data_IF_675419598153
#
_entry.id   IF_675419598153
#
_cell.length_a   1.000
_cell.length_b   1.000
_cell.length_c   1.000
_cell.angle_alpha   90.00
_cell.angle_beta   90.00
_cell.angle_gamma   90.00
#
_symmetry.space_group_name_H-M   'P 1'
#
loop_
_entity.id
_entity.type
_entity.pdbx_description
1 polymer ?
#
# COMPACT_ATOMS: atom_id res chain seq x y z
N UNK A 1 -31.45 -42.68 44.12
CA UNK A 1 -32.15 -43.66 43.27
C UNK A 1 -31.70 -44.97 44.04
N UNK A 2 -33.24 -45.60 44.95
CA UNK A 2 -33.02 -46.98 45.73
C UNK A 2 -33.46 -47.64 44.55
N UNK A 3 -32.15 -48.41 43.24
CA UNK A 3 -32.13 -49.80 42.53
C UNK A 3 -33.16 -50.55 43.49
N UNK A 4 -34.43 -50.94 43.00
CA UNK A 4 -34.83 -52.33 43.55
C UNK A 4 -34.07 -53.43 43.21
N UNK A 5 -33.34 -53.75 44.36
CA UNK A 5 -32.54 -54.82 44.60
C UNK A 5 -33.48 -56.29 44.46
N UNK A 6 -34.66 -56.69 44.67
CA UNK A 6 -35.25 -57.69 44.06
C UNK A 6 -35.75 -57.87 42.88
N UNK A 7 -35.90 -56.39 42.47
CA UNK A 7 -35.87 -56.81 40.64
C UNK A 7 -34.89 -57.23 39.85
N UNK A 8 -34.41 -56.50 39.80
CA UNK A 8 -32.72 -56.37 39.49
C UNK A 8 -32.16 -58.59 39.49
N UNK A 9 -32.18 -58.64 41.02
CA UNK A 9 -31.85 -60.46 41.49
C UNK A 9 -32.83 -61.67 40.83
N UNK A 10 -34.16 -61.25 40.75
CA UNK A 10 -35.11 -61.81 40.13
C UNK A 10 -35.03 -61.84 38.08
N UNK A 11 -34.09 -60.35 37.88
CA UNK A 11 -33.48 -60.77 36.36
C UNK A 11 -32.89 -61.29 36.15
N UNK A 12 -31.56 -61.28 37.13
CA UNK A 12 -30.48 -61.60 37.17
C UNK A 12 -30.57 -63.91 37.47
N UNK A 13 -31.22 -63.96 37.81
CA UNK A 13 -31.79 -65.82 38.08
C UNK A 13 -32.50 -66.15 36.62
N UNK A 14 -33.61 -65.09 35.89
CA UNK A 14 -34.19 -65.62 34.91
C UNK A 14 -32.91 -65.56 33.63
N UNK A 15 -31.97 -64.59 33.72
CA UNK A 15 -31.21 -64.59 32.33
C UNK A 15 -29.50 -65.48 33.20
N UNK A 16 -29.80 -66.00 33.82
CA UNK A 16 -28.46 -66.94 34.33
C UNK A 16 -27.74 -67.90 33.67
N UNK A 17 -29.06 -68.62 32.81
CA UNK A 17 -29.32 -69.72 32.48
C UNK A 17 -28.37 -69.02 30.72
N UNK A 18 -28.71 -68.47 30.72
CA UNK A 18 -28.48 -67.99 28.78
C UNK A 18 -27.33 -67.41 28.88
N UNK A 19 -26.65 -66.56 29.65
CA UNK A 19 -25.73 -65.79 29.43
C UNK A 19 -24.61 -66.32 30.54
N UNK A 20 -23.32 -66.27 29.72
CA UNK A 20 -22.15 -66.52 30.38
C UNK A 20 -21.68 -65.42 30.71
N UNK A 21 -21.28 -64.69 31.41
CA UNK A 21 -20.27 -63.31 32.24
C UNK A 21 -19.30 -63.50 32.82
N UNK A 22 -18.22 -63.51 32.86
CA UNK A 22 -17.24 -63.62 33.67
C UNK A 22 -16.20 -62.04 33.72
N UNK A 23 -16.00 -62.14 34.95
CA UNK A 23 -15.44 -60.62 35.23
C UNK A 23 -13.77 -60.64 34.68
N UNK A 24 -13.24 -59.53 34.54
CA UNK A 24 -11.49 -59.36 33.93
C UNK A 24 -10.54 -60.15 35.67
N UNK A 25 -11.02 -59.78 36.63
CA UNK A 25 -10.79 -60.14 38.34
C UNK A 25 -10.66 -61.75 38.32
N UNK A 26 -11.83 -62.37 37.37
CA UNK A 26 -11.76 -63.98 37.28
C UNK A 26 -11.17 -64.06 36.34
N UNK A 27 -10.60 -64.13 35.66
CA UNK A 27 -9.63 -64.14 33.70
C UNK A 27 -8.26 -64.58 33.88
N UNK A 28 -7.83 -63.23 34.35
CA UNK A 28 -6.70 -62.57 33.96
C UNK A 28 -6.13 -61.87 35.09
N UNK A 29 -5.12 -62.35 35.86
CA UNK A 29 -4.48 -61.90 37.40
C UNK A 29 -3.24 -61.09 37.28
N UNK A 30 -3.06 -60.86 35.45
CA UNK A 30 -1.50 -60.09 34.76
C UNK A 30 -1.86 -58.92 34.56
N UNK A 31 -3.35 -58.47 34.54
CA UNK A 31 -3.52 -57.26 34.23
C UNK A 31 -3.09 -56.10 35.25
N UNK A 32 -2.49 -55.13 34.93
CA UNK A 32 -2.22 -53.26 35.97
C UNK A 32 -3.34 -53.20 36.24
N UNK A 33 -3.66 -52.16 37.31
CA UNK A 33 -4.72 -51.47 37.96
C UNK A 33 -5.09 -50.54 37.17
N UNK A 34 -6.03 -50.53 37.30
CA UNK A 34 -7.07 -49.45 36.59
C UNK A 34 -6.96 -48.42 37.32
N UNK A 35 -6.47 -46.94 37.11
CA UNK A 35 -7.01 -46.00 38.50
C UNK A 35 -7.59 -45.11 37.37
N UNK A 36 -8.32 -44.26 37.61
CA UNK A 36 -9.82 -43.26 37.38
C UNK A 36 -9.25 -42.08 37.72
N UNK A 37 -8.51 -41.43 37.29
CA UNK A 37 -8.39 -39.47 37.54
C UNK A 37 -9.52 -39.09 36.99
N UNK A 38 -9.75 -37.63 38.20
CA UNK A 38 -11.39 -37.03 37.84
C UNK A 38 -10.31 -35.49 37.63
N UNK A 39 -10.13 -34.88 36.18
CA UNK A 39 -9.56 -33.55 36.04
C UNK A 39 -10.44 -32.90 35.84
N UNK A 40 -10.71 -31.62 36.93
CA UNK A 40 -11.22 -30.24 36.34
C UNK A 40 -10.75 -29.44 35.57
N UNK A 41 -11.73 -28.70 35.02
CA UNK A 41 -11.00 -27.94 34.25
C UNK A 41 -11.58 -26.63 33.70
N UNK A 42 -11.42 -25.84 34.25
CA UNK A 42 -11.79 -24.01 33.68
C UNK A 42 -12.72 -23.82 32.84
N UNK A 43 -13.49 -23.47 32.43
CA UNK A 43 -14.46 -22.57 30.89
C UNK A 43 -13.49 -21.28 30.68
N UNK A 44 -13.20 -21.49 29.91
CA UNK A 44 -12.38 -20.07 29.05
C UNK A 44 -13.43 -19.01 28.97
N UNK A 45 -13.02 -17.67 29.36
CA UNK A 45 -13.69 -16.28 29.16
C UNK A 45 -14.90 -15.85 27.72
N UNK A 46 -14.49 -16.69 26.81
CA UNK A 46 -15.45 -16.87 25.71
C UNK A 46 -16.43 -17.75 25.78
N UNK A 47 -15.93 -19.36 26.29
CA UNK A 47 -16.62 -20.36 26.47
C UNK A 47 -17.80 -19.92 27.51
N UNK A 48 -17.35 -19.02 28.19
CA UNK A 48 -18.19 -18.65 30.11
C UNK A 48 -19.12 -17.81 29.13
N UNK A 49 -18.91 -16.95 28.48
CA UNK A 49 -19.39 -15.72 27.37
C UNK A 49 -20.90 -16.40 27.04
N UNK A 50 -20.25 -17.03 26.32
CA UNK A 50 -21.54 -17.87 25.17
C UNK A 50 -22.27 -18.69 26.13
N UNK A 51 -22.12 -19.24 27.22
CA UNK A 51 -22.80 -20.11 27.94
C UNK A 51 -23.78 -19.52 28.68
N UNK A 52 -23.18 -18.27 28.99
CA UNK A 52 -24.30 -17.11 30.36
C UNK A 52 -25.13 -16.64 29.18
N UNK A 53 -24.95 -16.56 28.11
CA UNK A 53 -25.45 -15.48 26.41
C UNK A 53 -26.67 -16.57 26.60
N UNK A 54 -26.04 -17.68 26.26
CA UNK A 54 -27.18 -18.97 25.92
C UNK A 54 -28.60 -19.24 26.31
N UNK A 55 -28.00 -19.27 28.19
CA UNK A 55 -28.48 -19.54 29.25
C UNK A 55 -29.64 -18.20 29.31
N UNK A 56 -28.75 -17.05 28.85
CA UNK A 56 -29.89 -15.70 29.29
C UNK A 56 -31.13 -15.62 28.07
N UNK A 57 -30.67 -16.16 26.86
CA UNK A 57 -31.92 -16.10 25.68
C UNK A 57 -33.35 -16.66 26.32
N UNK A 58 -34.07 -15.77 26.18
CA UNK A 58 -35.50 -15.52 26.48
C UNK A 58 -36.08 -16.95 25.47
N UNK A 59 -35.55 -17.05 24.70
CA UNK A 59 -36.00 -18.60 23.87
C UNK A 59 -35.76 -20.09 24.60
N UNK A 60 -34.42 -20.14 24.94
CA UNK A 60 -34.00 -21.15 26.02
C UNK A 60 -34.98 -21.07 27.16
N UNK A 61 -34.88 -19.96 28.03
CA UNK A 61 -36.06 -19.65 29.11
C UNK A 61 -37.42 -20.32 28.61
N UNK A 62 -37.99 -20.21 27.80
CA UNK A 62 -38.63 -20.92 27.78
C UNK A 62 -38.94 -22.32 27.38
N UNK A 63 -37.98 -22.74 26.55
CA UNK A 63 -37.98 -23.97 26.21
C UNK A 63 -37.67 -24.46 27.99
N UNK A 64 -36.99 -24.38 28.59
CA UNK A 64 -36.39 -24.59 30.17
C UNK A 64 -37.75 -24.50 30.69
N UNK A 65 -38.90 -23.66 30.76
CA UNK A 65 -40.06 -23.42 31.32
C UNK A 65 -41.56 -24.40 30.74
N UNK A 66 -41.23 -24.45 29.73
CA UNK A 66 -42.25 -25.19 28.94
C UNK A 66 -42.14 -27.21 29.23
N UNK A 67 -41.58 -27.36 30.10
CA UNK A 67 -41.22 -28.88 30.23
C UNK A 67 -41.04 -29.89 29.65
N UNK A 68 -40.96 -29.72 27.78
CA UNK A 68 -41.01 -30.11 26.73
C UNK A 68 -39.47 -30.74 27.23
N UNK A 69 -39.30 -32.31 27.89
CA UNK A 69 -38.24 -33.21 27.66
C UNK A 69 -37.55 -33.03 26.60
N UNK A 70 -37.74 -32.97 25.37
CA UNK A 70 -37.10 -33.05 24.26
C UNK A 70 -36.38 -31.40 23.84
N UNK A 71 -37.04 -30.73 24.15
CA UNK A 71 -36.40 -29.40 24.57
C UNK A 71 -35.53 -29.21 25.65
N UNK A 72 -35.47 -29.70 25.94
CA UNK A 72 -34.60 -29.73 27.43
C UNK A 72 -33.28 -30.69 26.74
N UNK A 73 -33.20 -31.69 26.23
CA UNK A 73 -32.13 -32.57 25.54
C UNK A 73 -31.52 -31.25 24.75
N UNK A 74 -32.11 -30.84 23.86
CA UNK A 74 -31.65 -30.19 22.98
C UNK A 74 -30.62 -28.94 23.37
N UNK A 75 -30.95 -28.40 24.32
CA UNK A 75 -30.53 -27.03 24.93
C UNK A 75 -29.51 -27.75 25.81
N UNK A 76 -29.47 -28.65 26.72
CA UNK A 76 -28.46 -29.79 27.32
C UNK A 76 -27.17 -30.38 25.81
N UNK A 77 -27.91 -30.69 24.74
CA UNK A 77 -26.54 -31.06 23.68
C UNK A 77 -25.66 -29.63 23.45
N UNK A 78 -26.40 -28.34 23.14
CA UNK A 78 -26.00 -27.20 22.88
C UNK A 78 -25.41 -27.19 24.25
N UNK A 79 -24.66 -26.70 25.28
CA UNK A 79 -24.36 -26.58 26.36
C UNK A 79 -22.85 -27.93 26.04
N UNK A 80 -23.09 -28.76 25.93
CA UNK A 80 -22.46 -29.85 25.85
C UNK A 80 -21.58 -29.47 24.66
N UNK A 81 -21.75 -28.91 23.41
CA UNK A 81 -21.08 -28.25 22.71
C UNK A 81 -20.08 -27.37 23.07
N UNK A 82 -20.88 -26.39 23.72
CA UNK A 82 -19.75 -25.12 24.30
C UNK A 82 -18.91 -25.70 25.26
N UNK A 83 -19.37 -26.71 25.85
CA UNK A 83 -17.92 -27.39 27.14
C UNK A 83 -16.85 -28.04 26.24
N UNK A 84 -17.20 -28.37 24.86
CA UNK A 84 -16.38 -29.27 24.67
C UNK A 84 -15.46 -28.42 23.50
N UNK A 85 -15.81 -27.61 22.79
CA UNK A 85 -15.23 -26.06 22.15
C UNK A 85 -16.33 -25.30 21.61
N UNK A 86 -16.21 -24.25 21.97
CA UNK A 86 -16.79 -22.84 21.41
C UNK A 86 -17.03 -23.13 19.70
N UNK A 87 -15.96 -23.29 19.33
CA UNK A 87 -16.08 -23.49 17.57
C UNK A 87 -17.16 -24.09 16.95
N UNK A 88 -18.03 -25.27 17.81
CA UNK A 88 -18.82 -26.39 17.31
C UNK A 88 -20.25 -25.51 17.83
N UNK A 89 -19.84 -24.31 18.28
CA UNK A 89 -20.94 -23.91 18.09
C UNK A 89 -21.54 -22.98 17.64
N UNK A 90 -20.41 -21.83 17.81
CA UNK A 90 -20.43 -20.67 17.06
C UNK A 90 -18.49 -20.11 16.45
N UNK A 91 -18.38 -20.33 15.46
CA UNK A 91 -17.13 -19.69 15.20
C UNK A 91 -16.64 -18.41 15.10
N UNK A 92 -15.61 -17.86 15.41
CA UNK A 92 -14.51 -16.65 15.75
C UNK A 92 -15.17 -15.85 14.27
N UNK A 93 -15.97 -14.65 14.47
CA UNK A 93 -15.96 -13.95 13.03
C UNK A 93 -14.60 -13.56 12.91
N UNK A 94 -14.01 -12.90 11.74
CA UNK A 94 -13.01 -12.01 11.67
C UNK A 94 -13.31 -10.26 12.18
N UNK A 95 -11.98 -10.03 12.54
CA UNK A 95 -13.00 -8.47 12.87
C UNK A 95 -11.73 -7.76 12.08
N UNK A 96 -12.97 -6.70 11.02
CA UNK A 96 -12.63 -5.69 10.33
C UNK A 96 -12.85 -4.70 10.69
N UNK A 97 -12.05 -3.43 10.40
CA UNK A 97 -12.88 -2.05 11.05
C UNK A 97 -14.15 -1.70 10.35
N UNK A 98 -15.09 -0.74 10.79
CA UNK A 98 -16.58 -0.46 10.51
C UNK A 98 -16.20 0.10 9.62
N UNK A 99 -16.26 -0.03 7.95
CA UNK A 99 -16.42 0.95 7.36
C UNK A 99 -17.58 1.79 6.80
N UNK A 100 -16.99 3.61 6.80
CA UNK A 100 -18.21 4.64 7.20
C UNK A 100 -17.85 5.26 5.97
N UNK A 101 -19.16 5.31 6.12
CA UNK A 101 -19.76 6.34 4.38
C UNK A 101 -18.50 7.43 3.95
N UNK A 102 -17.79 8.13 2.54
CA UNK A 102 -17.21 9.01 2.47
C UNK A 102 -17.60 10.30 3.00
N UNK A 103 -16.46 10.83 3.11
CA UNK A 103 -16.81 12.77 3.02
C UNK A 103 -16.81 13.03 1.62
N UNK A 104 -17.80 13.33 1.01
CA UNK A 104 -18.11 14.07 -0.55
C UNK A 104 -17.93 15.43 -0.08
N UNK A 105 -17.62 16.13 -1.17
CA UNK A 105 -17.74 18.20 -0.58
C UNK A 105 -17.56 18.53 -1.31
N UNK A 106 -18.86 19.39 -2.08
CA UNK A 106 -18.63 20.58 -2.81
C UNK A 106 -18.32 22.01 -2.78
N UNK A 107 -16.92 21.97 -3.21
CA UNK A 107 -16.33 23.33 -3.55
C UNK A 107 -17.09 23.80 -4.37
N UNK A 108 -17.46 25.14 -3.83
CA UNK A 108 -17.71 26.65 -4.87
C UNK A 108 -16.56 26.57 -5.84
N UNK A 109 -17.41 26.80 -7.12
CA UNK A 109 -16.30 27.04 -8.43
C UNK A 109 -15.79 28.22 -7.90
N UNK A 110 -16.16 29.52 -7.42
CA UNK A 110 -15.31 30.72 -7.04
C UNK A 110 -14.38 30.25 -6.49
N UNK A 111 -14.44 29.94 -5.59
CA UNK A 111 -13.33 29.66 -4.43
C UNK A 111 -12.09 28.69 -5.19
N UNK A 112 -12.68 27.91 -6.19
CA UNK A 112 -11.64 27.02 -6.91
C UNK A 112 -11.33 27.64 -7.93
N UNK A 113 -11.58 28.95 -8.55
CA UNK A 113 -11.51 29.67 -9.60
C UNK A 113 -10.52 31.18 -9.22
N UNK A 114 -10.13 31.05 -7.65
CA UNK A 114 -9.06 32.27 -7.87
C UNK A 114 -8.21 32.28 -7.36
N UNK A 115 -7.38 30.31 -7.69
CA UNK A 115 -6.27 30.09 -7.59
C UNK A 115 -5.87 29.58 -8.94
N UNK A 116 -6.89 29.67 -10.14
CA UNK A 116 -7.03 28.80 -11.52
C UNK A 116 -5.90 30.29 -12.11
N UNK A 117 -4.68 29.47 -12.09
CA UNK A 117 -3.84 30.39 -13.33
C UNK A 117 -4.56 31.31 -14.83
N UNK A 118 -4.60 32.74 -14.69
CA UNK A 118 -5.00 33.52 -15.83
C UNK A 118 -3.74 32.75 -17.23
N UNK A 119 -3.99 32.95 -18.46
CA UNK A 119 -2.83 32.47 -19.24
C UNK A 119 -2.15 33.45 -19.31
N UNK A 120 -2.33 34.54 -19.16
CA UNK A 120 -1.32 35.76 -18.53
C UNK A 120 -0.80 36.23 -17.60
N UNK A 121 -1.06 35.10 -16.43
CA UNK A 121 -0.55 35.29 -14.94
C UNK A 121 0.56 34.28 -15.08
N UNK A 122 0.73 33.05 -15.90
CA UNK A 122 1.30 31.65 -16.07
C UNK A 122 3.32 32.31 -16.55
N UNK A 123 3.69 32.87 -15.90
CA UNK A 123 5.46 32.73 -16.58
C UNK A 123 6.13 31.96 -16.02
N UNK A 124 6.63 31.14 -17.54
CA UNK A 124 7.08 29.85 -16.42
C UNK A 124 9.07 30.26 -16.86
N UNK A 125 9.00 30.32 -15.20
CA UNK A 125 10.15 30.33 -14.79
C UNK A 125 11.22 29.54 -15.12
N UNK A 126 10.90 28.11 -15.42
CA UNK A 126 12.26 27.43 -15.46
C UNK A 126 12.45 27.44 -17.17
N UNK A 127 11.38 27.75 -18.30
CA UNK A 127 11.72 27.93 -19.71
C UNK A 127 13.25 29.40 -19.47
N UNK A 128 12.50 31.00 -18.67
CA UNK A 128 13.41 31.91 -18.36
C UNK A 128 14.52 31.37 -17.85
N UNK A 129 14.76 30.45 -17.06
CA UNK A 129 15.48 30.34 -16.53
C UNK A 129 15.86 31.21 -15.20
N UNK A 130 15.11 31.82 -14.80
CA UNK A 130 15.02 31.68 -13.15
C UNK A 130 14.72 31.02 -11.79
N UNK A 131 14.61 29.75 -12.46
CA UNK A 131 14.83 28.74 -11.41
C UNK A 131 16.37 28.63 -11.41
N UNK A 132 16.61 29.34 -10.24
CA UNK A 132 18.42 29.01 -10.20
C UNK A 132 18.54 27.73 -9.12
N UNK A 133 18.06 27.39 -8.09
CA UNK A 133 18.82 25.65 -8.18
C UNK A 133 18.12 24.71 -8.95
N UNK A 134 17.30 24.69 -9.53
CA UNK A 134 16.81 23.56 -10.28
C UNK A 134 18.63 22.89 -11.17
N UNK A 135 19.06 23.64 -11.48
CA UNK A 135 20.15 23.21 -12.17
C UNK A 135 21.56 22.23 -11.54
N UNK A 136 21.16 22.92 -9.99
CA UNK A 136 22.32 22.63 -8.98
C UNK A 136 22.46 21.05 -9.10
N UNK A 137 21.27 20.26 -9.41
CA UNK A 137 21.30 18.56 -9.58
C UNK A 137 21.73 17.85 -10.46
N UNK A 138 21.90 18.78 -11.41
CA UNK A 138 21.88 17.70 -12.77
C UNK A 138 23.24 18.68 -13.73
N UNK A 139 23.45 19.91 -13.64
CA UNK A 139 24.77 20.60 -14.18
C UNK A 139 25.84 20.62 -13.18
N UNK A 140 26.90 20.33 -14.52
CA UNK A 140 28.73 20.60 -13.47
C UNK A 140 28.79 21.94 -13.86
N UNK A 141 29.74 22.86 -13.08
CA UNK A 141 30.50 23.75 -13.66
C UNK A 141 31.14 23.93 -14.81
N UNK A 142 31.89 23.22 -15.80
CA UNK A 142 32.56 23.17 -16.95
C UNK A 142 31.63 22.76 -17.99
N UNK A 143 30.40 21.97 -17.72
CA UNK A 143 29.28 22.33 -18.66
C UNK A 143 28.89 23.20 -19.33
N UNK A 144 28.56 24.44 -18.22
CA UNK A 144 28.15 25.69 -18.49
C UNK A 144 29.11 26.40 -18.77
N UNK A 145 30.72 26.52 -18.95
CA UNK A 145 31.37 27.33 -19.76
C UNK A 145 31.81 26.43 -21.12
N UNK A 146 31.45 25.12 -20.79
CA UNK A 146 31.46 23.95 -22.33
C UNK A 146 29.92 24.74 -23.24
N UNK A 147 29.07 24.96 -22.49
CA UNK A 147 28.01 25.24 -24.07
C UNK A 147 28.10 26.67 -23.90
N UNK A 148 28.60 27.28 -23.36
CA UNK A 148 28.53 29.16 -23.68
C UNK A 148 29.86 29.17 -24.95
N UNK A 149 31.07 28.02 -24.71
CA UNK A 149 31.85 27.91 -25.83
C UNK A 149 31.24 27.66 -27.35
N UNK A 150 30.22 26.43 -27.62
CA UNK A 150 29.51 25.76 -28.54
C UNK A 150 28.38 27.06 -28.93
N UNK A 151 27.84 27.62 -27.99
CA UNK A 151 27.16 29.21 -28.34
C UNK A 151 27.22 29.44 -29.60
N UNK A 152 26.25 29.18 -30.48
CA UNK A 152 25.50 29.90 -31.78
C UNK A 152 25.74 31.27 -31.58
N UNK A 153 26.78 32.55 -31.90
CA UNK A 153 26.09 33.43 -31.86
C UNK A 153 24.66 34.25 -32.75
N UNK A 154 24.09 34.60 -31.86
CA UNK A 154 22.69 35.77 -32.66
C UNK A 154 23.01 36.15 -34.15
N UNK A 155 24.31 36.76 -34.31
CA UNK A 155 23.91 37.21 -35.91
C UNK A 155 24.57 36.07 -36.46
N UNK A 156 24.86 34.78 -36.46
CA UNK A 156 25.15 33.79 -37.52
C UNK A 156 23.95 33.27 -37.62
N UNK A 157 22.41 33.09 -36.73
CA UNK A 157 21.54 32.28 -36.89
C UNK A 157 20.58 33.59 -37.51
N UNK A 158 20.41 34.86 -37.21
CA UNK A 158 20.24 35.86 -38.02
C UNK A 158 20.61 35.70 -39.30
N UNK A 159 22.14 35.58 -39.46
CA UNK A 159 22.82 36.14 -41.36
C UNK A 159 22.03 35.02 -42.02
N UNK A 160 22.09 33.65 -41.50
CA UNK A 160 21.32 32.43 -42.21
C UNK A 160 20.54 32.78 -42.82
N UNK A 161 19.37 33.11 -42.36
CA UNK A 161 18.40 33.35 -42.69
C UNK A 161 18.02 34.01 -43.55
N UNK A 162 18.60 35.18 -43.74
CA UNK A 162 18.76 36.32 -45.05
C UNK A 162 19.31 35.62 -45.92
N UNK A 163 20.43 35.10 -45.73
CA UNK A 163 21.05 34.22 -47.13
C UNK A 163 20.33 33.18 -47.49
N UNK A 164 19.79 32.42 -46.96
CA UNK A 164 18.61 30.86 -47.85
C UNK A 164 17.75 31.46 -48.22
N UNK A 165 16.69 32.50 -47.70
CA UNK A 165 15.62 33.22 -48.30
C UNK A 165 15.57 34.07 -49.16
N UNK A 166 16.85 34.47 -49.52
CA UNK A 166 17.35 35.46 -50.76
C UNK A 166 18.16 34.65 -51.61
N UNK A 167 17.98 33.28 -51.39
CA UNK A 167 18.62 32.14 -52.54
C UNK A 167 16.99 30.79 -52.85
N UNK A 168 16.04 30.52 -51.94
CA UNK A 168 15.50 30.03 -52.35
C UNK A 168 13.50 30.52 -52.71
N UNK A 169 13.48 31.53 -52.11
CA UNK A 169 12.45 32.69 -52.25
C UNK A 169 12.87 33.71 -53.67
N UNK A 170 13.60 34.02 -54.40
CA UNK A 170 13.85 34.47 -55.91
C UNK A 170 12.57 33.81 -56.96
N UNK A 171 11.82 34.45 -57.16
CA UNK A 171 11.27 33.58 -58.24
C UNK A 171 11.84 34.00 -59.67
N UNK A 172 12.20 32.91 -60.43
CA UNK A 172 13.49 32.53 -61.65
C UNK A 172 12.55 33.62 -62.35
N UNK A 173 12.42 35.20 -62.51
CA UNK A 173 11.81 35.97 -63.27
C UNK A 173 13.02 35.97 -64.65
N UNK A 174 12.83 34.78 -65.38
CA UNK A 174 13.56 34.96 -66.57
C UNK A 174 12.90 36.48 -67.32
N UNK A 175 14.02 37.01 -67.55
CA UNK A 175 14.16 38.82 -68.14
C UNK A 175 13.42 38.78 -69.26
N UNK A 176 12.36 39.71 -69.18
CA UNK A 176 11.30 39.43 -70.46
C UNK A 176 10.21 40.96 -70.42
N UNK A 177 11.20 41.70 -70.33
CA UNK A 177 10.48 43.78 -70.77
C UNK A 177 9.78 44.24 -69.87
N UNK A 178 9.68 45.73 -70.02
CA UNK A 178 8.70 46.55 -69.32
C UNK A 178 7.60 46.82 -69.71
N UNK A 179 6.61 46.54 -69.07
CA UNK A 179 5.16 47.32 -69.09
C UNK A 179 5.06 48.66 -67.77
N UNK A 180 4.72 49.46 -68.05
CA UNK A 180 4.44 50.50 -67.13
C UNK A 180 2.94 50.64 -66.21
N UNK A 181 2.48 49.49 -66.03
CA UNK A 181 1.86 49.50 -65.33
C UNK A 181 1.81 48.01 -64.22
N UNK A 182 1.81 48.60 -62.42
CA UNK A 182 1.81 47.39 -61.89
C UNK A 182 0.57 46.64 -61.43
N UNK A 183 0.36 45.36 -62.03
CA UNK A 183 -0.55 44.77 -61.81
C UNK A 183 -0.85 44.66 -60.20
N UNK A 184 -2.20 44.27 -59.62
CA UNK A 184 -2.67 44.32 -58.90
C UNK A 184 -1.85 43.41 -57.86
N UNK A 185 -1.81 42.25 -59.03
CA UNK A 185 -1.22 40.62 -58.27
C UNK A 185 -0.02 40.89 -57.79
N UNK A 186 1.04 41.38 -58.81
CA UNK A 186 2.14 41.65 -58.41
C UNK A 186 2.39 42.71 -57.14
N UNK A 187 1.43 43.66 -57.17
CA UNK A 187 1.67 44.21 -55.88
C UNK A 187 1.61 43.46 -54.57
N UNK A 188 0.10 42.89 -54.71
CA UNK A 188 -0.15 41.59 -53.69
C UNK A 188 0.93 40.48 -53.54
N UNK A 189 1.47 40.30 -54.60
CA UNK A 189 2.99 39.43 -54.50
C UNK A 189 4.33 39.90 -53.63
N UNK A 190 4.47 41.13 -54.09
CA UNK A 190 5.68 41.94 -53.78
C UNK A 190 4.71 42.18 -51.79
N UNK A 191 3.94 42.43 -51.46
CA UNK A 191 3.48 42.28 -50.16
C UNK A 191 3.51 41.32 -49.05
N UNK A 192 3.48 40.23 -49.74
CA UNK A 192 3.20 39.00 -49.26
C UNK A 192 4.56 38.39 -49.22
N UNK A 193 5.67 38.97 -50.16
CA UNK A 193 6.72 38.90 -49.56
C UNK A 193 7.61 39.47 -48.95
N UNK A 194 7.30 40.52 -48.54
CA UNK A 194 8.12 41.34 -47.34
C UNK A 194 7.44 41.04 -46.18
N UNK A 195 6.16 40.41 -46.08
CA UNK A 195 5.46 40.41 -44.86
C UNK A 195 6.24 38.96 -44.46
N UNK A 196 6.46 37.98 -45.27
CA UNK A 196 7.33 36.35 -45.28
C UNK A 196 8.68 36.65 -44.82
N UNK A 197 9.43 38.12 -45.49
CA UNK A 197 10.50 38.09 -44.91
C UNK A 197 10.48 39.27 -43.70
N UNK A 198 9.97 39.98 -43.45
CA UNK A 198 9.45 39.89 -41.81
C UNK A 198 9.51 39.10 -41.21
N UNK A 199 8.44 38.41 -41.12
CA UNK A 199 8.07 36.79 -40.32
C UNK A 199 9.54 36.14 -40.19
N UNK A 200 10.10 35.80 -41.30
CA UNK A 200 11.59 35.03 -41.07
C UNK A 200 12.59 35.79 -40.33
N UNK A 201 12.61 37.09 -40.74
CA UNK A 201 13.52 37.93 -39.74
C UNK A 201 13.52 38.00 -37.91
N UNK A 202 11.74 37.88 -38.06
CA UNK A 202 11.76 37.78 -36.50
C UNK A 202 11.75 36.36 -36.16
N UNK A 203 11.34 35.56 -36.84
CA UNK A 203 11.77 34.18 -36.65
C UNK A 203 13.16 33.88 -35.86
N UNK A 204 13.66 34.81 -36.92
CA UNK A 204 15.24 34.45 -36.66
C UNK A 204 15.74 34.73 -35.44
N UNK A 205 15.24 36.02 -35.23
CA UNK A 205 15.83 37.28 -33.77
C UNK A 205 15.14 35.86 -32.54
N UNK A 206 14.12 35.79 -32.70
CA UNK A 206 13.48 34.86 -31.54
C UNK A 206 14.06 33.76 -31.59
N UNK A 207 14.37 32.68 -32.71
CA UNK A 207 15.65 31.88 -32.01
C UNK A 207 16.67 31.94 -31.57
N UNK A 208 17.31 33.09 -32.23
CA UNK A 208 18.44 33.66 -31.38
C UNK A 208 18.68 33.85 -30.25
N UNK A 209 16.90 34.67 -29.62
CA UNK A 209 17.32 35.05 -28.56
C UNK A 209 16.78 33.94 -27.60
N UNK A 210 16.02 32.56 -27.81
CA UNK A 210 15.82 31.49 -27.01
C UNK A 210 17.31 30.80 -26.98
N UNK A 211 17.79 30.74 -28.10
CA UNK A 211 19.52 29.93 -28.13
C UNK A 211 20.47 30.29 -26.82
N UNK A 212 20.50 32.27 -27.28
CA UNK A 212 21.07 32.90 -26.16
C UNK A 212 20.83 32.16 -24.83
N UNK A 213 19.11 32.26 -24.05
CA UNK A 213 18.72 31.74 -23.37
C UNK A 213 19.19 30.88 -22.12
N UNK A 214 19.04 30.22 -23.58
CA UNK A 214 18.87 28.24 -23.36
C UNK A 214 20.88 28.03 -22.93
N UNK A 215 21.51 28.71 -23.47
CA UNK A 215 23.05 28.76 -23.40
C UNK A 215 23.59 29.53 -22.33
N UNK A 216 23.04 30.67 -21.57
CA UNK A 216 23.52 31.16 -20.39
C UNK A 216 23.25 30.75 -19.32
N UNK A 217 22.07 29.53 -19.38
CA UNK A 217 21.77 28.38 -18.03
C UNK A 217 23.20 28.07 -17.64
N UNK A 218 23.82 28.33 -16.02
CA UNK A 218 24.75 28.35 -15.10
C UNK A 218 23.97 27.85 -13.96
N UNK A 219 24.28 26.37 -13.24
CA UNK A 219 24.42 26.46 -11.82
C UNK A 219 24.88 27.11 -10.68
N UNK A 220 23.87 27.36 -9.92
CA UNK A 220 24.74 28.51 -8.87
C UNK A 220 25.21 27.49 -8.03
N UNK A 221 24.98 26.50 -7.18
CA UNK A 221 25.55 25.62 -6.75
C UNK A 221 25.81 24.39 -7.99
N UNK A 222 27.01 24.20 -8.39
CA UNK A 222 27.88 23.28 -9.05
C UNK A 222 27.42 21.41 -8.37
N UNK A 223 26.65 20.89 -9.11
CA UNK A 223 26.75 19.37 -8.55
C UNK A 223 28.48 18.75 -8.51
N UNK A 224 29.49 19.09 -8.77
CA UNK A 224 30.61 19.40 -8.01
C UNK A 224 31.01 19.45 -7.09
N UNK A 225 30.48 20.91 -6.93
CA UNK A 225 30.69 21.47 -5.04
C UNK A 225 29.61 20.67 -4.29
N UNK A 226 29.02 20.57 -4.87
CA UNK A 226 27.90 19.54 -4.08
C UNK A 226 28.38 18.22 -3.53
N UNK A 227 29.35 17.40 -4.41
CA UNK A 227 29.74 16.09 -4.57
C UNK A 227 30.79 16.38 -3.20
N UNK A 228 31.77 17.41 -3.39
CA UNK A 228 33.05 17.78 -2.55
C UNK A 228 32.38 18.22 -0.83
N UNK A 229 30.86 19.12 -0.88
CA UNK A 229 30.40 19.24 0.29
C UNK A 229 29.72 18.49 0.86
N UNK A 230 29.20 17.04 0.91
CA UNK A 230 28.52 16.29 0.74
C UNK A 230 29.76 15.51 1.45
N UNK A 231 29.64 15.26 3.21
CA UNK A 231 30.03 14.47 3.89
C UNK A 231 29.17 13.19 3.75
N UNK A 232 29.30 12.20 3.05
CA UNK A 232 28.61 10.79 3.67
C UNK A 232 29.04 10.31 4.78
N UNK A 233 27.94 10.36 5.38
CA UNK A 233 27.96 8.80 6.74
C UNK A 233 28.08 7.80 6.32
N UNK A 234 28.89 7.24 7.09
CA UNK A 234 29.84 6.17 6.62
C UNK A 234 29.08 4.64 6.50
N UNK A 235 27.84 5.02 7.41
CA UNK A 235 26.64 4.07 7.53
C UNK A 235 25.77 4.56 6.06
N UNK A 236 25.68 5.32 5.58
CA UNK A 236 24.67 5.32 3.90
C UNK A 236 25.67 4.83 2.93
N UNK A 237 27.13 4.73 2.85
CA UNK A 237 27.84 4.62 2.38
C UNK A 237 27.92 2.97 2.00
N UNK A 238 27.81 2.57 2.82
CA UNK A 238 27.69 0.89 2.86
C UNK A 238 26.50 0.22 2.64
N UNK A 239 25.62 1.01 2.39
CA UNK A 239 24.60 0.56 1.94
C UNK A 239 24.09 0.92 0.47
N UNK A 240 24.65 2.26 -0.32
CA UNK A 240 24.61 2.22 -1.56
C UNK A 240 25.93 1.85 -2.68
N UNK A 241 27.48 0.95 -1.61
CA UNK A 241 28.11 0.04 -1.49
C UNK A 241 27.73 -1.61 -2.05
N UNK A 242 26.62 -1.74 -1.08
CA UNK A 242 25.42 -2.94 -0.87
C UNK A 242 24.85 -3.31 -2.82
N UNK A 243 24.17 -2.01 -3.05
CA UNK A 243 23.05 -1.79 -3.79
C UNK A 243 24.30 -2.10 -4.82
N UNK A 244 25.73 -1.76 -5.28
CA UNK A 244 26.91 -2.02 -6.25
C UNK A 244 28.05 -2.84 -5.91
N UNK A 245 27.73 -3.97 -6.01
CA UNK A 245 29.03 -5.34 -5.76
C UNK A 245 29.99 -4.98 -6.63
N UNK A 246 30.43 -4.04 -7.53
CA UNK A 246 31.41 -3.63 -8.07
C UNK A 246 32.68 -3.12 -7.82
N UNK A 247 32.44 -2.41 -6.15
CA UNK A 247 33.25 -2.14 -5.65
C UNK A 247 33.97 -2.80 -4.81
N UNK A 248 35.57 -3.13 -5.25
CA UNK A 248 36.66 -4.02 -4.37
C UNK A 248 36.52 -3.33 -3.58
N UNK A 249 36.29 -2.18 -2.75
CA UNK A 249 36.89 -1.76 -1.68
C UNK A 249 36.38 -2.00 0.01
N UNK A 250 34.97 -2.87 -0.13
CA UNK A 250 34.86 -2.96 0.89
C UNK A 250 34.24 -4.73 0.99
N UNK A 251 34.10 -4.83 2.46
CA UNK A 251 34.35 -6.50 2.93
C UNK A 251 32.83 -6.47 3.47
N UNK A 252 32.86 -8.07 2.45
CA UNK A 252 31.40 -8.04 2.34
C UNK A 252 30.33 -8.35 3.73
N UNK A 253 30.65 -8.62 4.92
CA UNK A 253 30.86 -9.30 6.38
C UNK A 253 30.26 -7.80 7.11
N UNK A 254 31.19 -6.92 6.56
CA UNK A 254 30.97 -5.38 7.40
C UNK A 254 29.10 -5.00 6.66
N UNK A 255 28.68 -5.22 5.66
CA UNK A 255 27.37 -5.27 4.99
C UNK A 255 26.50 -6.35 5.25
N UNK A 256 26.52 -6.77 6.02
CA UNK A 256 26.37 -8.15 6.53
C UNK A 256 25.49 -7.70 7.86
N UNK A 257 27.00 -6.81 8.48
CA UNK A 257 26.11 -6.83 9.88
C UNK A 257 24.95 -5.39 9.96
N UNK A 258 25.40 -4.49 8.67
CA UNK A 258 24.72 -3.04 9.29
C UNK A 258 23.56 -3.80 8.05
N UNK A 259 22.34 -3.94 8.77
CA UNK A 259 21.30 -4.33 7.72
C UNK A 259 20.20 -3.07 8.00
N UNK A 260 19.60 -3.01 6.44
CA UNK A 260 18.92 -1.44 6.14
C UNK A 260 16.96 -2.08 7.01
N UNK A 261 17.08 -0.74 6.75
CA UNK A 261 15.45 -0.68 8.07
C UNK A 261 14.74 -1.54 7.30
N UNK A 262 14.74 -1.73 5.35
CA UNK A 262 13.68 -2.62 4.66
C UNK A 262 14.37 -4.30 5.30
N UNK A 263 15.42 -4.78 5.55
CA UNK A 263 15.94 -5.92 6.08
C UNK A 263 15.74 -5.87 7.59
N UNK A 264 15.84 -5.39 8.39
CA UNK A 264 15.30 -5.59 9.68
C UNK A 264 13.87 -5.55 9.78
N UNK A 265 13.04 -4.61 9.20
CA UNK A 265 11.78 -5.41 9.12
C UNK A 265 11.65 -6.86 8.38
N UNK A 266 12.60 -7.56 7.57
CA UNK A 266 12.33 -8.92 7.03
C UNK A 266 12.67 -9.49 8.38
N UNK A 267 13.67 -9.31 9.01
CA UNK A 267 14.20 -10.28 10.09
C UNK A 267 13.20 -10.35 11.28
N UNK A 268 12.37 -8.95 11.53
CA UNK A 268 11.48 -8.76 12.28
C UNK A 268 9.83 -9.13 12.21
N UNK A 269 9.59 -9.54 10.77
CA UNK A 269 8.24 -10.11 10.09
C UNK A 269 7.38 -11.62 11.13
N UNK A 270 8.01 -12.07 11.87
CA UNK A 270 7.81 -13.00 12.66
C UNK A 270 6.55 -12.41 14.33
N UNK A 271 7.95 -10.90 14.29
CA UNK A 271 7.41 -10.23 15.87
C UNK A 271 6.17 -9.45 15.15
N UNK A 272 6.35 -8.61 14.31
CA UNK A 272 5.20 -7.83 13.65
C UNK A 272 4.21 -8.59 13.44
N UNK A 273 4.02 -9.87 12.66
CA UNK A 273 3.06 -10.53 12.47
C UNK A 273 2.44 -11.34 14.03
N UNK A 274 2.78 -11.97 15.22
CA UNK A 274 2.81 -11.98 16.24
C UNK A 274 2.31 -10.88 17.19
N UNK A 275 2.59 -10.08 17.17
CA UNK A 275 2.04 -9.02 18.20
C UNK A 275 1.73 -7.51 17.36
N UNK A 276 0.98 -7.44 16.54
CA UNK A 276 -0.08 -6.81 15.76
C UNK A 276 -1.11 -6.96 15.28
N UNK A 277 -1.86 -6.52 16.31
CA UNK A 277 -3.50 -7.58 16.22
C UNK A 277 -4.35 -6.16 16.60
N UNK A 278 -4.08 -4.92 16.73
CA UNK A 278 -5.12 -3.65 17.13
C UNK A 278 -5.41 -3.20 15.54
N UNK A 279 -7.38 -3.61 15.61
CA UNK A 279 -7.57 -2.83 14.53
C UNK A 279 -8.51 -1.88 15.01
N UNK A 280 -8.29 -0.54 14.10
CA UNK A 280 -8.96 0.50 14.53
C UNK A 280 -10.23 0.42 14.24
N UNK A 281 -11.32 0.77 15.02
CA UNK A 281 -13.14 0.10 15.38
C UNK A 281 -13.61 1.21 14.21
N UNK A 282 -13.29 1.87 13.48
CA UNK A 282 -13.43 2.27 11.93
C UNK A 282 -12.99 3.06 11.05
N UNK A 283 -13.13 2.74 10.30
CA UNK A 283 -12.32 3.64 8.89
C UNK A 283 -13.28 4.03 8.04
N UNK A 284 -12.83 5.16 7.28
CA UNK A 284 -13.82 6.21 5.98
C UNK A 284 -12.59 5.97 5.28
N UNK A 285 -12.81 6.24 3.81
CA UNK A 285 -12.29 6.18 2.74
C UNK A 285 -11.73 7.90 2.37
N UNK A 286 -10.57 8.43 1.42
CA UNK A 286 -10.17 9.71 1.71
C UNK A 286 -11.50 10.56 1.03
N UNK A 287 -11.35 12.05 1.96
CA UNK A 287 -12.65 12.54 1.40
C UNK A 287 -12.27 12.75 0.50
N UNK A 288 -13.45 13.12 -0.52
CA UNK A 288 -13.40 13.20 -2.05
C UNK A 288 -13.89 14.71 -2.34
N UNK A 289 -13.57 15.97 -2.69
CA UNK A 289 -13.56 17.07 -2.90
C UNK A 289 -13.47 17.09 -4.34
N UNK A 290 -15.23 17.87 -5.47
CA UNK A 290 -15.51 17.67 -6.17
C UNK A 290 -16.04 19.44 -6.67
N UNK A 291 -16.02 20.22 -7.84
CA UNK A 291 -16.05 21.27 -8.29
C UNK A 291 -16.93 21.10 -9.64
N UNK A 292 -17.84 21.98 -9.96
CA UNK A 292 -18.49 22.45 -11.19
C UNK A 292 -17.55 22.29 -12.26
N UNK A 293 -16.68 22.84 -12.25
CA UNK A 293 -15.68 23.57 -12.95
C UNK A 293 -14.13 22.06 -13.09
N UNK A 294 -14.26 21.90 -14.71
CA UNK A 294 -13.25 20.94 -14.48
C UNK A 294 -11.75 21.93 -14.28
N UNK A 295 -10.51 21.42 -14.25
CA UNK A 295 -9.46 21.45 -14.55
C UNK A 295 -8.98 23.11 -13.25
N UNK A 296 -9.46 22.44 -12.52
CA UNK A 296 -8.90 23.73 -11.09
C UNK A 296 -7.71 23.10 -10.45
N UNK A 297 -6.79 24.29 -10.17
CA UNK A 297 -5.19 23.62 -9.83
C UNK A 297 -5.29 23.58 -8.25
N UNK A 298 -6.60 23.26 -7.58
CA UNK A 298 -7.02 23.27 -6.28
C UNK A 298 -7.08 21.53 -5.90
N UNK A 299 -7.45 21.04 -6.72
CA UNK A 299 -7.35 19.53 -7.24
C UNK A 299 -6.21 18.56 -7.56
N UNK A 300 -5.19 17.85 -6.83
CA UNK A 300 -3.99 16.95 -7.47
C UNK A 300 -4.35 16.27 -8.61
N UNK A 301 -3.76 16.54 -9.78
CA UNK A 301 -4.04 16.01 -11.03
C UNK A 301 -3.83 14.39 -10.76
N UNK A 302 -4.67 13.41 -11.94
CA UNK A 302 -4.83 12.58 -11.40
C UNK A 302 -3.26 11.69 -12.01
N UNK A 303 -2.71 12.46 -12.85
CA UNK A 303 -1.00 11.98 -13.60
C UNK A 303 -0.70 12.04 -12.42
N UNK A 304 -0.50 13.20 -11.53
CA UNK A 304 0.34 13.79 -10.74
C UNK A 304 0.41 12.51 -9.13
N UNK A 305 -0.64 12.14 -9.07
CA UNK A 305 -0.90 10.95 -8.36
C UNK A 305 -0.66 9.78 -8.88
N UNK A 306 -0.97 9.12 -10.24
CA UNK A 306 -0.54 7.80 -10.21
C UNK A 306 1.25 8.29 -10.32
N UNK A 307 1.69 9.33 -10.97
CA UNK A 307 3.66 9.32 -10.88
C UNK A 307 4.01 8.90 -9.61
N UNK A 308 3.13 9.87 -8.46
CA UNK A 308 3.58 9.30 -6.54
C UNK A 308 3.22 8.25 -6.58
N UNK A 309 2.29 7.51 -6.68
CA UNK A 309 2.11 6.31 -6.58
C UNK A 309 3.20 5.40 -7.26
N UNK A 310 3.49 5.31 -8.58
CA UNK A 310 4.59 4.37 -8.83
C UNK A 310 5.57 4.72 -8.33
N UNK A 311 6.43 5.63 -8.12
CA UNK A 311 7.63 5.77 -7.13
C UNK A 311 7.45 5.53 -6.07
N UNK A 312 6.76 5.97 -4.95
CA UNK A 312 6.15 5.35 -3.76
C UNK A 312 5.92 3.42 -3.11
N UNK A 313 5.01 2.99 -3.98
CA UNK A 313 4.60 1.62 -4.24
C UNK A 313 5.20 1.10 -3.47
N UNK A 314 6.58 0.79 -4.41
CA UNK A 314 7.62 0.16 -4.13
C UNK A 314 8.43 0.47 -2.58
N UNK A 315 8.17 1.43 -2.28
CA UNK A 315 9.41 1.92 -0.42
C UNK A 315 8.05 1.32 0.01
N UNK A 316 6.81 1.14 0.27
CA UNK A 316 6.13 1.34 1.23
C UNK A 316 5.80 -0.91 1.43
N UNK A 317 5.98 -1.41 0.08
CA UNK A 317 5.59 -2.77 -0.18
C UNK A 317 5.93 -3.11 1.01
N UNK A 318 7.53 -3.21 1.47
CA UNK A 318 7.92 -4.10 2.74
C UNK A 318 6.96 -3.60 4.14
N UNK A 319 6.19 -2.89 4.24
CA UNK A 319 5.21 -2.28 5.36
C UNK A 319 3.70 -2.61 5.15
N UNK A 320 3.18 -3.90 3.66
CA UNK A 320 2.32 -4.19 3.30
C UNK A 320 1.69 -5.35 4.90
N UNK A 321 2.92 -6.36 5.18
CA UNK A 321 2.39 -7.64 6.10
C UNK A 321 2.00 -6.39 7.11
N UNK A 322 2.44 -5.54 7.66
CA UNK A 322 2.09 -4.89 9.30
C UNK A 322 0.92 -4.51 8.83
N UNK A 323 0.41 -3.38 6.91
CA UNK A 323 -0.84 -2.62 7.35
C UNK A 323 -1.76 -3.59 7.03
N UNK A 324 -1.65 -4.89 6.38
CA UNK A 324 -2.62 -5.77 6.12
C UNK A 324 -3.08 -6.21 7.69
N UNK A 325 -2.27 -6.57 8.47
CA UNK A 325 -2.72 -7.12 10.04
C UNK A 325 -4.13 -5.76 10.91
N UNK A 326 -3.31 -4.78 10.00
CA UNK A 326 -4.13 -3.56 11.22
C UNK A 326 -5.71 -3.18 10.61
N UNK A 327 -5.70 -3.91 8.90
CA UNK A 327 -7.36 -3.77 8.40
C UNK A 327 -7.66 -4.72 8.66
N UNK A 328 -7.46 -6.10 8.84
CA UNK A 328 -8.03 -7.87 8.96
C UNK A 328 -7.24 -8.92 10.01
N UNK A 329 -7.80 -8.80 10.83
CA UNK A 329 -7.49 -10.15 11.92
C UNK A 329 -7.94 -11.07 11.59
N UNK A 330 -7.26 -12.27 11.52
CA UNK A 330 -7.60 -13.81 10.56
C UNK A 330 -7.49 -14.26 12.43
N UNK A 331 -8.29 -15.10 13.07
CA UNK A 331 -7.55 -15.69 14.12
C UNK A 331 -6.63 -16.59 14.21
N UNK A 332 -5.61 -17.04 14.65
CA UNK A 332 -4.49 -17.64 14.73
C UNK A 332 -4.72 -19.00 15.10
N UNK A 333 -4.24 -20.13 14.49
CA UNK A 333 -4.43 -21.38 14.66
C UNK A 333 -4.03 -21.66 16.10
N UNK A 334 -3.80 -20.52 16.82
CA UNK A 334 -3.36 -21.62 18.78
C UNK A 334 -4.34 -20.56 19.70
N UNK A 335 -5.28 -20.06 18.71
CA UNK A 335 -6.62 -20.07 19.91
C UNK A 335 -7.57 -20.81 19.91
N UNK A 336 -7.19 -22.05 19.26
CA UNK A 336 -8.21 -23.10 19.29
C UNK A 336 -7.71 -23.64 20.24
N UNK A 337 -6.52 -23.76 21.41
CA UNK A 337 -6.12 -24.38 22.38
C UNK A 337 -6.81 -23.07 23.19
N UNK A 338 -6.33 -22.19 23.28
CA UNK A 338 -6.77 -21.28 24.66
C UNK A 338 -8.22 -20.54 24.36
N UNK A 339 -8.95 -20.98 23.46
CA UNK A 339 -10.48 -20.83 23.88
C UNK A 339 -11.41 -22.12 24.66
N UNK A 340 -10.43 -22.72 24.53
CA UNK A 340 -11.37 -24.23 25.26
C UNK A 340 -10.32 -24.83 26.60
N UNK A 341 -11.00 -24.51 27.69
CA UNK A 341 -10.56 -24.97 29.00
C UNK A 341 -9.63 -26.28 29.06
N UNK A 342 -10.17 -27.19 28.23
CA UNK A 342 -10.42 -29.11 28.46
C UNK A 342 -8.86 -28.97 27.45
N UNK A 343 -8.50 -28.27 26.41
CA UNK A 343 -7.68 -28.20 25.36
C UNK A 343 -6.62 -27.69 26.40
N UNK A 344 -6.80 -26.55 27.25
CA UNK A 344 -5.60 -25.72 27.92
C UNK A 344 -5.18 -27.23 28.98
N UNK A 345 -6.02 -27.90 29.40
CA UNK A 345 -4.93 -29.16 30.62
C UNK A 345 -4.69 -30.32 29.81
N UNK A 346 -5.75 -30.55 28.46
CA UNK A 346 -4.92 -31.73 27.94
C UNK A 346 -3.40 -31.29 27.69
N UNK A 347 -3.16 -30.40 26.72
CA UNK A 347 -1.91 -29.74 26.21
C UNK A 347 -1.09 -30.20 27.47
N UNK A 348 -1.21 -29.75 28.78
CA UNK A 348 -0.33 -29.68 30.14
C UNK A 348 0.26 -31.50 30.13
N UNK A 349 -1.18 -32.32 30.13
CA UNK A 349 -0.70 -33.05 30.57
C UNK A 349 0.09 -34.40 29.21
N UNK A 350 -0.52 -34.19 27.94
CA UNK A 350 0.40 -34.42 26.74
C UNK A 350 1.55 -33.82 27.03
N UNK A 351 2.10 -32.76 27.38
CA UNK A 351 3.75 -32.67 27.79
C UNK A 351 4.35 -33.40 28.89
N UNK A 352 3.46 -33.21 29.77
CA UNK A 352 3.93 -34.14 31.02
C UNK A 352 4.29 -35.75 30.82
N UNK A 353 3.64 -36.22 29.88
CA UNK A 353 3.41 -37.84 29.54
C UNK A 353 4.08 -38.47 28.57
N UNK A 354 4.66 -37.21 27.84
CA UNK A 354 5.79 -37.26 26.39
C UNK A 354 7.28 -37.30 26.81
N UNK A 355 7.16 -36.18 27.90
CA UNK A 355 8.47 -36.64 28.70
C UNK A 355 8.79 -38.24 29.61
#
# INVERSE_FOLDING_TARGET
EKVNKEVVDRLHNVLRPFILRRLKRDVETQLPMKHEHVIYCRLSKRQRNLYEDFIASAETQATLASANFIGMLNVIMQLRKVCNHPDLFEGRPIVSSFDMEGIEMQLSSNICSILSPDPFCSVDLSGLGFLFTYLDCSMTSWESDEIQSIATPARLIEHSTTQNNLELIRPRFKHGKQCLATNIFEEIQKAIFEERLNEAKERASTIAWWNSLKCRKRPIYSTTLRKLVTVTHPVYDIQCCKENPVSYDYSTKLADIVLSPVERFQKMIDQVESFMFAIPAARAPSPVCWCSKSGTSVFIDLIYKERCSKTLLPLLTPLRPAIVRRQLYFPDRRLLQFDCGKLQQLAILLRRLKS
#
